data_IF_460191122701
#
_entry.id   IF_460191122701
#
_cell.length_a   1.000
_cell.length_b   1.000
_cell.length_c   1.000
_cell.angle_alpha   90.00
_cell.angle_beta   90.00
_cell.angle_gamma   90.00
#
_symmetry.space_group_name_H-M   'P 1'
#
loop_
_entity.id
_entity.type
_entity.pdbx_description
1 polymer ?
#
# COMPACT_ATOMS: atom_id res chain seq x y z
N UNK A 1 -10.36 -22.28 -1.41
CA UNK A 1 -8.95 -21.44 -1.29
C UNK A 1 -9.07 -20.64 -0.04
N UNK A 2 -8.33 -20.69 0.38
CA UNK A 2 -8.01 -19.85 1.66
C UNK A 2 -8.17 -18.23 1.49
N UNK A 3 -9.13 -16.97 2.40
CA UNK A 3 -8.54 -16.03 1.93
C UNK A 3 -7.07 -15.33 1.94
N UNK A 4 -6.38 -14.99 1.39
CA UNK A 4 -5.16 -14.20 1.69
C UNK A 4 -5.02 -13.72 2.93
N UNK A 5 -3.67 -14.18 3.68
CA UNK A 5 -3.77 -13.41 5.58
C UNK A 5 -3.30 -11.91 5.03
N UNK A 6 -3.83 -10.75 5.52
CA UNK A 6 -3.69 -9.48 5.96
C UNK A 6 -2.45 -9.36 6.80
N UNK A 7 -1.02 -8.96 5.88
CA UNK A 7 -0.34 -8.29 6.77
C UNK A 7 -0.60 -7.20 7.89
N UNK A 8 -0.86 -6.20 6.46
CA UNK A 8 -1.14 -4.78 6.90
C UNK A 8 -1.64 -3.65 6.07
N UNK A 9 -2.35 -2.95 6.71
CA UNK A 9 -2.21 -1.14 5.38
C UNK A 9 -2.02 -0.13 6.21
N UNK A 10 -1.69 0.50 4.83
CA UNK A 10 -1.00 1.83 5.38
C UNK A 10 -1.79 2.87 4.15
N UNK A 11 -2.52 3.77 4.98
CA UNK A 11 -3.18 4.61 4.48
C UNK A 11 -2.51 6.53 4.20
N UNK A 12 -2.08 7.03 2.98
CA UNK A 12 -1.03 7.99 3.25
C UNK A 12 -2.04 9.08 2.48
N UNK A 13 -2.26 10.31 3.71
CA UNK A 13 -3.12 11.13 3.74
C UNK A 13 -2.68 12.40 3.63
N UNK A 14 -3.08 13.69 2.45
CA UNK A 14 -2.20 14.90 2.86
C UNK A 14 -3.62 16.00 2.99
N UNK A 15 -3.85 17.15 4.00
CA UNK A 15 -4.57 17.82 4.50
C UNK A 15 -6.06 17.18 4.48
N UNK A 16 -5.93 16.09 4.89
CA UNK A 16 -7.38 15.26 5.02
C UNK A 16 -7.67 14.50 3.75
N UNK A 17 -7.10 14.33 2.62
CA UNK A 17 -7.54 14.33 1.93
C UNK A 17 -6.56 12.84 1.33
N UNK A 18 -7.08 11.68 1.19
CA UNK A 18 -6.42 10.10 0.23
C UNK A 18 -5.71 10.62 -0.70
N UNK A 19 -4.60 10.08 0.11
CA UNK A 19 -3.06 10.24 -1.68
C UNK A 19 -2.97 8.52 -2.20
N UNK A 20 -2.72 7.74 -1.31
CA UNK A 20 -2.78 6.79 -1.32
C UNK A 20 -3.17 5.60 -0.09
N UNK A 21 -3.54 4.33 -0.92
CA UNK A 21 -3.54 3.17 0.43
C UNK A 21 -2.85 1.88 -0.30
N UNK A 22 -1.76 1.24 1.09
CA UNK A 22 -0.87 0.33 0.31
C UNK A 22 -1.76 -0.67 1.41
N UNK A 23 -1.60 -1.94 0.56
CA UNK A 23 -2.32 -3.19 1.40
C UNK A 23 -1.20 -4.41 1.16
N UNK A 24 -0.70 -4.92 2.26
CA UNK A 24 0.27 -6.01 2.20
C UNK A 24 -0.44 -7.77 2.75
N UNK A 25 -0.47 -8.24 1.66
CA UNK A 25 -1.60 -9.50 1.95
C UNK A 25 -0.68 -11.12 1.38
N UNK A 26 -0.61 -11.96 2.01
CA UNK A 26 0.03 -13.14 2.33
C UNK A 26 -0.49 -14.23 1.69
N UNK A 27 -0.37 -14.71 0.79
CA UNK A 27 -0.87 -15.89 0.08
C UNK A 27 0.15 -16.92 0.69
N UNK A 28 1.25 -17.67 1.21
CA UNK A 28 1.41 -18.49 1.61
C UNK A 28 2.33 -18.83 1.04
N UNK A 29 2.48 -19.13 -0.42
CA UNK A 29 3.66 -18.87 -1.48
C UNK A 29 4.16 -17.40 -2.11
N UNK A 30 3.47 -16.25 -1.52
CA UNK A 30 4.01 -15.27 -2.31
C UNK A 30 3.05 -13.86 -1.71
N UNK A 31 3.54 -12.89 -1.81
CA UNK A 31 2.89 -11.88 -0.79
C UNK A 31 2.66 -10.82 -2.14
N UNK A 32 1.61 -9.76 -1.84
CA UNK A 32 0.77 -9.28 -2.99
C UNK A 32 0.67 -7.49 -2.32
N UNK A 33 1.02 -6.72 -2.87
CA UNK A 33 0.57 -5.11 -2.65
C UNK A 33 -0.39 -4.72 -3.31
N UNK A 34 -0.98 -4.79 -3.04
CA UNK A 34 -2.53 -4.20 -3.68
C UNK A 34 -2.26 -2.29 -3.10
N UNK A 35 -2.56 -1.48 -4.16
CA UNK A 35 -2.80 0.21 -4.18
C UNK A 35 -3.49 0.76 -4.62
N UNK A 36 -4.28 1.16 -4.34
CA UNK A 36 -4.91 2.40 -4.62
C UNK A 36 -4.36 3.57 -4.66
N UNK A 37 -4.48 4.45 -5.71
CA UNK A 37 -4.03 6.36 -5.65
C UNK A 37 -5.12 6.55 -5.77
N UNK A 38 -5.48 8.20 -5.10
CA UNK A 38 -6.56 8.75 -5.59
C UNK A 38 -5.43 10.12 -5.84
N UNK A 39 -5.61 10.20 -7.10
CA UNK A 39 -5.52 12.12 -7.76
C UNK A 39 -6.52 12.94 -7.51
N UNK A 40 -5.67 14.26 -7.36
CA UNK A 40 -6.65 15.75 -7.28
C UNK A 40 -7.79 15.60 -7.97
N UNK A 41 -7.64 15.41 -9.01
CA UNK A 41 -8.60 15.01 -10.62
C UNK A 41 -8.84 13.82 -10.78
N UNK A 42 -10.28 13.46 -11.52
CA UNK A 42 -10.30 11.69 -11.88
C UNK A 42 -10.46 11.12 -9.98
N UNK A 43 -10.59 9.55 -10.80
CA UNK A 43 -10.84 8.56 -10.00
C UNK A 43 -9.99 8.18 -9.32
N UNK A 44 -10.12 7.30 -8.42
CA UNK A 44 -9.12 5.99 -7.79
C UNK A 44 -8.79 5.28 -8.97
N UNK A 45 -7.25 4.99 -9.04
CA UNK A 45 -6.71 3.90 -9.86
C UNK A 45 -5.83 3.02 -8.95
N UNK A 46 -5.73 1.76 -9.80
CA UNK A 46 -5.49 1.11 -8.62
C UNK A 46 -4.08 -0.17 -9.34
N UNK A 47 -2.44 0.87 -9.24
CA UNK A 47 -1.42 0.46 -9.62
C UNK A 47 -1.28 -0.94 -9.20
N UNK A 48 -0.57 -1.87 -9.88
CA UNK A 48 -0.52 -3.44 -10.17
C UNK A 48 -1.19 -4.40 -9.75
N UNK A 49 -1.43 -5.49 -9.12
CA UNK A 49 -0.87 -6.00 -8.25
C UNK A 49 0.59 -5.97 -7.94
N UNK A 50 1.49 -5.60 -7.14
CA UNK A 50 2.91 -5.85 -6.89
C UNK A 50 3.29 -6.85 -6.38
N UNK A 51 3.76 -8.26 -6.72
CA UNK A 51 4.08 -9.89 -6.24
C UNK A 51 5.63 -9.70 -5.90
N UNK A 52 5.82 -10.15 -4.70
CA UNK A 52 7.02 -10.17 -3.92
C UNK A 52 6.84 -11.87 -3.62
N UNK A 53 8.57 -12.34 -3.35
CA UNK A 53 8.62 -14.00 -3.02
C UNK A 53 7.81 -14.06 -1.47
N UNK A 54 8.13 -12.82 -0.48
CA UNK A 54 7.80 -13.43 0.59
C UNK A 54 7.75 -11.87 1.37
N UNK A 55 7.19 -11.68 2.47
CA UNK A 55 6.63 -10.78 3.25
C UNK A 55 7.49 -9.65 3.37
N UNK A 56 8.91 -10.27 3.61
CA UNK A 56 10.08 -9.09 4.23
C UNK A 56 10.31 -8.19 2.90
N UNK A 57 10.05 -8.65 1.31
CA UNK A 57 10.17 -7.56 0.65
C UNK A 57 9.04 -7.33 0.16
N UNK A 58 7.73 -7.63 0.23
CA UNK A 58 6.62 -6.72 0.90
C UNK A 58 6.45 -5.41 1.30
N UNK A 59 7.08 -5.85 2.84
CA UNK A 59 7.09 -5.10 3.57
C UNK A 59 8.37 -3.78 3.57
N UNK A 60 9.19 -4.00 2.89
CA UNK A 60 10.18 -3.18 2.43
C UNK A 60 9.61 -2.60 1.03
N UNK A 61 8.98 -2.86 -0.02
CA UNK A 61 8.37 -1.78 -0.81
C UNK A 61 7.61 -0.79 -0.56
N UNK A 62 6.83 -1.34 0.94
CA UNK A 62 5.89 -0.32 1.33
C UNK A 62 6.30 0.62 2.26
N UNK A 63 7.62 0.19 2.75
CA UNK A 63 8.05 1.31 3.76
C UNK A 63 8.82 2.25 2.49
N UNK A 64 9.54 1.80 1.78
CA UNK A 64 10.29 2.76 0.66
C UNK A 64 8.79 3.95 0.08
N UNK A 65 7.88 3.32 0.12
CA UNK A 65 7.22 4.08 -0.60
C UNK A 65 6.03 4.89 0.53
N UNK A 66 6.32 4.73 1.83
CA UNK A 66 5.37 5.13 2.55
C UNK A 66 6.79 6.55 3.29
N UNK A 67 8.17 6.34 3.53
CA UNK A 67 9.36 7.30 3.11
C UNK A 67 8.71 8.30 2.07
N UNK A 68 8.60 7.82 1.38
CA UNK A 68 8.48 8.73 -0.28
C UNK A 68 7.16 9.42 -0.04
N UNK A 69 6.02 9.03 0.43
CA UNK A 69 4.85 9.62 0.80
C UNK A 69 4.81 10.76 1.66
N UNK A 70 5.60 10.17 2.78
CA UNK A 70 6.19 11.30 4.23
C UNK A 70 6.92 12.72 3.68
N UNK A 71 7.75 12.14 2.47
CA UNK A 71 8.71 13.37 2.37
C UNK A 71 7.71 14.49 1.25
N UNK A 72 6.50 13.85 0.49
CA UNK A 72 5.67 14.80 -0.48
C UNK A 72 4.43 15.21 0.34
N UNK A 73 4.52 15.39 2.17
CA UNK A 73 3.95 15.72 3.19
C UNK A 73 2.40 15.35 3.32
N UNK A 74 2.56 13.75 3.57
CA UNK A 74 1.70 12.77 3.71
C UNK A 74 1.36 12.54 4.99
N UNK A 75 0.80 12.45 5.68
CA UNK A 75 0.79 11.87 6.95
C UNK A 75 -0.25 9.98 7.01
N UNK A 76 0.82 9.74 7.30
CA UNK A 76 0.47 7.90 7.00
C UNK A 76 0.10 7.03 8.54
N UNK A 77 -0.75 6.47 8.15
CA UNK A 77 -1.22 5.80 9.36
C UNK A 77 -1.08 4.00 9.25
N UNK A 78 -1.60 3.61 9.94
CA UNK A 78 -2.02 1.47 10.12
C UNK A 78 -3.53 2.06 10.32
N UNK A 79 -4.04 1.16 9.37
CA UNK A 79 -4.96 0.63 9.42
C UNK A 79 -5.87 -0.49 9.78
#
# INVERSE_FOLDING_TARGET
>A
MSAPRELFTRHAKREGRSVARLRALDYGDSCVVETEVYPREGGAVRPGPYTFADAHQATAFVTEAVESLMYLGCDVYAE
#
